data_IF_150219431725
#
_entry.id   IF_150219431725
#
_cell.length_a   1.000
_cell.length_b   1.000
_cell.length_c   1.000
_cell.angle_alpha   90.00
_cell.angle_beta   90.00
_cell.angle_gamma   90.00
#
_symmetry.space_group_name_H-M   'P 1'
#
loop_
_entity.id
_entity.type
_entity.pdbx_description
1 polymer ?
#
# COMPACT_ATOMS: atom_id res chain seq x y z
N UNK A 1 -1.58 31.01 18.88
CA UNK A 1 -0.67 31.20 17.91
C UNK A 1 0.54 30.42 17.71
N UNK A 2 0.60 29.77 18.81
CA UNK A 2 1.27 28.57 19.07
C UNK A 2 1.01 27.47 19.93
N UNK A 3 -0.15 26.91 19.51
CA UNK A 3 -0.14 25.56 20.11
C UNK A 3 0.60 24.30 19.27
N UNK A 4 0.82 23.66 20.40
CA UNK A 4 2.15 22.62 20.09
C UNK A 4 0.69 21.26 19.26
N UNK A 5 1.50 21.58 17.24
CA UNK A 5 0.60 20.64 16.77
C UNK A 5 1.71 19.54 16.64
N UNK A 6 1.25 18.69 17.21
CA UNK A 6 2.25 17.75 17.56
C UNK A 6 3.30 17.73 16.21
N UNK A 7 4.94 18.01 17.00
CA UNK A 7 5.98 17.64 15.81
C UNK A 7 5.86 16.88 15.07
N UNK A 8 5.37 15.72 15.49
CA UNK A 8 5.35 14.36 14.55
C UNK A 8 4.44 14.72 13.48
N UNK A 9 3.21 15.16 13.64
CA UNK A 9 2.12 15.10 12.92
C UNK A 9 3.17 15.93 11.98
N UNK A 10 3.92 17.42 12.42
CA UNK A 10 4.14 17.84 11.26
C UNK A 10 5.40 17.39 10.48
N UNK A 11 6.88 16.42 10.92
CA UNK A 11 7.32 15.47 10.55
C UNK A 11 6.96 15.00 9.32
N UNK A 12 5.59 14.15 10.01
CA UNK A 12 4.96 12.90 9.04
C UNK A 12 4.24 13.52 7.43
N UNK A 13 3.68 14.86 8.05
CA UNK A 13 3.19 15.48 6.70
C UNK A 13 4.24 16.38 5.32
N UNK A 14 5.57 16.54 6.47
CA UNK A 14 6.44 17.18 5.89
C UNK A 14 7.10 15.80 4.83
N UNK A 15 7.43 15.07 5.70
CA UNK A 15 7.73 13.51 4.67
C UNK A 15 6.91 13.35 3.51
N UNK A 16 5.61 13.31 3.63
CA UNK A 16 4.45 13.00 2.95
C UNK A 16 4.54 14.03 1.53
N UNK A 17 4.74 14.82 2.31
CA UNK A 17 4.89 16.25 1.00
C UNK A 17 5.81 15.76 0.15
N UNK A 18 6.80 16.08 0.48
CA UNK A 18 8.56 15.85 0.02
C UNK A 18 8.32 14.77 -1.14
N UNK A 19 7.75 13.51 -0.29
CA UNK A 19 7.96 12.27 -1.34
C UNK A 19 6.88 12.37 -2.26
N UNK A 20 5.54 12.90 -2.09
CA UNK A 20 4.68 13.24 -3.24
C UNK A 20 4.73 14.42 -4.33
N UNK A 21 5.46 15.10 -3.74
CA UNK A 21 5.84 16.53 -4.82
C UNK A 21 6.80 15.99 -5.67
N UNK A 22 7.56 15.40 -5.02
CA UNK A 22 8.69 14.77 -5.93
C UNK A 22 8.25 13.56 -7.08
N UNK A 23 7.49 12.91 -6.58
CA UNK A 23 6.94 11.49 -7.41
C UNK A 23 5.94 12.34 -8.20
N UNK A 24 5.09 13.26 -8.34
CA UNK A 24 4.55 14.39 -9.33
C UNK A 24 5.44 15.37 -9.99
N UNK A 25 6.65 15.60 -9.76
CA UNK A 25 7.40 16.38 -10.77
C UNK A 25 8.22 15.24 -11.30
N UNK A 26 8.65 13.81 -11.05
CA UNK A 26 8.94 12.84 -11.63
C UNK A 26 7.87 12.81 -13.40
N UNK A 27 6.55 12.31 -12.54
CA UNK A 27 5.86 11.92 -12.98
C UNK A 27 5.65 13.31 -14.52
N UNK A 28 5.61 14.40 -14.15
CA UNK A 28 5.62 14.88 -15.03
C UNK A 28 6.29 15.38 -15.76
N UNK A 29 7.66 15.52 -15.39
CA UNK A 29 8.69 15.62 -16.40
C UNK A 29 9.06 14.14 -17.37
N UNK A 30 8.68 12.95 -16.50
CA UNK A 30 8.59 11.58 -17.98
C UNK A 30 7.61 11.57 -18.89
N UNK A 31 6.57 12.43 -18.91
CA UNK A 31 5.14 12.85 -20.10
C UNK A 31 5.67 13.80 -20.47
N UNK A 32 6.67 14.64 -20.34
CA UNK A 32 7.47 16.16 -20.71
C UNK A 32 8.29 15.31 -21.88
N UNK A 33 8.97 14.37 -21.43
CA UNK A 33 10.11 13.63 -22.06
C UNK A 33 9.82 13.25 -23.15
N UNK A 34 8.04 12.08 -23.18
CA UNK A 34 8.12 11.32 -24.15
C UNK A 34 7.45 12.32 -25.62
N UNK A 35 6.56 13.37 -24.62
CA UNK A 35 6.22 14.34 -25.80
C UNK A 35 7.45 15.64 -26.59
N UNK A 36 8.31 15.29 -26.11
CA UNK A 36 9.50 16.05 -26.87
C UNK A 36 10.03 15.16 -28.02
N UNK A 37 10.06 13.51 -27.84
CA UNK A 37 10.76 12.72 -28.30
C UNK A 37 9.86 11.94 -29.42
N UNK A 38 8.84 12.03 -29.11
CA UNK A 38 7.44 11.55 -30.16
C UNK A 38 6.36 12.80 -30.87
N UNK A 39 6.15 12.85 -31.69
CA UNK A 39 4.57 13.43 -32.13
C UNK A 39 3.60 12.60 -32.13
N UNK A 40 2.53 13.10 -31.74
CA UNK A 40 1.46 12.33 -31.73
C UNK A 40 1.11 11.32 -32.17
N UNK A 41 0.97 10.01 -31.31
CA UNK A 41 0.75 8.86 -31.86
C UNK A 41 2.39 7.62 -30.76
N UNK A 42 2.32 7.92 -29.91
CA UNK A 42 2.87 7.23 -28.81
C UNK A 42 2.42 6.56 -28.56
N UNK A 43 1.63 5.69 -28.96
CA UNK A 43 0.10 4.39 -28.73
C UNK A 43 1.32 2.90 -28.88
N UNK A 44 1.96 3.25 -29.65
CA UNK A 44 2.72 2.18 -30.74
C UNK A 44 3.90 1.97 -30.09
N UNK A 45 4.86 2.80 -29.66
CA UNK A 45 6.44 2.63 -29.39
C UNK A 45 6.14 2.62 -27.42
N UNK A 46 7.07 1.66 -26.73
CA UNK A 46 7.19 1.48 -25.82
C UNK A 46 8.02 2.35 -25.43
N UNK A 47 7.64 3.63 -25.26
CA UNK A 47 8.80 4.94 -24.67
C UNK A 47 8.90 4.57 -22.90
N UNK A 48 10.21 4.82 -22.57
CA UNK A 48 10.34 4.26 -20.98
C UNK A 48 9.21 4.18 -20.06
N UNK A 49 8.71 3.31 -20.05
CA UNK A 49 7.23 3.29 -19.06
C UNK A 49 7.97 2.95 -17.79
N UNK A 50 9.25 2.63 -17.55
CA UNK A 50 9.77 3.02 -16.16
C UNK A 50 10.10 3.78 -15.76
N UNK A 51 10.20 5.19 -15.89
CA UNK A 51 9.53 6.48 -15.32
C UNK A 51 8.58 6.89 -15.39
N UNK A 52 7.52 6.76 -15.65
CA UNK A 52 6.37 6.62 -15.53
C UNK A 52 5.65 5.97 -14.10
N UNK A 53 6.53 4.46 -14.53
CA UNK A 53 6.08 3.54 -13.30
C UNK A 53 7.04 3.39 -12.27
N UNK A 54 8.37 3.84 -12.50
CA UNK A 54 8.75 4.67 -10.99
C UNK A 54 8.23 5.23 -10.37
N UNK A 55 7.70 6.59 -10.81
CA UNK A 55 6.90 7.59 -10.24
C UNK A 55 5.66 7.27 -9.93
N UNK A 56 4.67 6.36 -10.14
CA UNK A 56 3.63 5.71 -9.33
C UNK A 56 3.60 4.99 -8.27
N UNK A 57 4.48 4.01 -8.52
CA UNK A 57 5.09 3.21 -7.89
C UNK A 57 6.09 3.90 -6.53
N UNK A 58 6.80 4.96 -6.40
CA UNK A 58 6.84 5.70 -5.81
C UNK A 58 5.79 6.26 -4.89
N UNK A 59 4.83 6.75 -5.46
CA UNK A 59 2.84 7.38 -5.10
C UNK A 59 2.94 6.13 -3.82
N UNK A 60 2.74 4.97 -4.15
CA UNK A 60 1.98 3.79 -3.73
C UNK A 60 2.61 3.51 -2.81
N UNK A 61 3.89 3.58 -2.38
CA UNK A 61 4.88 3.21 -1.36
C UNK A 61 5.40 1.78 -1.93
N UNK A 62 5.40 1.13 -3.25
CA UNK A 62 5.66 -0.31 -3.31
C UNK A 62 7.60 -0.05 -3.15
N UNK A 63 8.27 -1.44 -2.56
CA UNK A 63 9.23 -1.14 -2.81
C UNK A 63 9.92 -1.25 -4.02
N UNK A 64 11.53 -0.59 -3.71
CA UNK A 64 12.42 -0.30 -2.94
C UNK A 64 11.63 0.78 -2.87
N UNK A 65 10.97 1.75 -3.25
CA UNK A 65 10.63 3.30 -2.73
C UNK A 65 9.52 3.37 -1.50
N UNK A 66 9.64 2.38 -0.92
CA UNK A 66 8.55 2.37 0.54
C UNK A 66 9.17 3.24 1.83
N UNK A 67 10.07 3.19 2.04
CA UNK A 67 10.95 3.99 3.24
C UNK A 67 9.72 5.32 4.03
N UNK A 68 9.63 5.73 3.07
CA UNK A 68 8.48 7.12 3.08
C UNK A 68 7.17 6.42 4.24
N UNK A 69 6.70 5.13 3.89
CA UNK A 69 5.36 4.75 4.35
C UNK A 69 5.14 4.52 5.24
N UNK A 70 6.45 3.57 6.17
CA UNK A 70 6.23 3.24 7.41
C UNK A 70 6.47 4.70 8.40
N UNK A 71 7.22 5.19 8.06
CA UNK A 71 7.68 6.36 8.93
C UNK A 71 6.43 7.37 8.89
N UNK A 72 5.37 7.92 7.93
CA UNK A 72 4.54 8.51 7.77
C UNK A 72 3.57 7.90 8.68
N UNK A 73 3.00 6.61 8.72
CA UNK A 73 2.19 6.09 9.23
C UNK A 73 2.18 5.89 10.52
N UNK A 74 3.52 6.03 11.31
CA UNK A 74 3.84 5.73 12.19
C UNK A 74 3.82 7.11 13.65
N UNK A 75 3.62 7.94 12.71
CA UNK A 75 3.03 9.30 13.83
C UNK A 75 1.89 9.88 12.47
N UNK A 76 1.02 9.08 11.59
CA UNK A 76 0.00 9.76 11.35
C UNK A 76 -1.69 9.22 12.77
N UNK A 77 -2.23 9.58 12.72
CA UNK A 77 -3.75 9.05 13.46
C UNK A 77 -4.22 8.29 12.62
N UNK A 78 -5.19 7.13 13.18
CA UNK A 78 -5.81 5.88 12.28
C UNK A 78 -6.74 6.30 11.27
N UNK A 79 -7.37 7.50 11.28
CA UNK A 79 -8.10 7.90 9.86
C UNK A 79 -7.20 7.86 8.93
N UNK A 80 -5.79 9.09 8.69
CA UNK A 80 -4.65 9.13 7.88
C UNK A 80 -4.28 8.26 7.31
N UNK A 81 -4.09 6.74 8.35
CA UNK A 81 -3.41 5.41 8.46
C UNK A 81 -4.62 4.73 7.11
N UNK A 82 -5.55 4.99 7.39
CA UNK A 82 -6.93 4.37 6.52
C UNK A 82 -6.71 4.93 4.97
N UNK A 83 -6.98 6.25 5.31
CA UNK A 83 -6.57 7.48 3.95
C UNK A 83 -5.16 7.32 3.27
N UNK A 84 -4.07 6.93 3.22
CA UNK A 84 -3.37 6.31 3.01
C UNK A 84 -2.92 5.18 2.78
N UNK A 85 -3.58 3.91 3.31
CA UNK A 85 -3.55 2.99 2.59
C UNK A 85 -4.66 2.43 1.79
N UNK A 86 -5.66 3.50 2.19
CA UNK A 86 -6.89 3.02 0.26
C UNK A 86 -6.97 3.74 -0.47
N UNK A 87 -7.42 4.93 -0.09
CA UNK A 87 -7.87 6.55 -0.85
C UNK A 87 -6.92 6.91 -1.68
N UNK A 88 -5.77 6.89 -1.23
CA UNK A 88 -4.50 7.54 -1.70
C UNK A 88 -3.75 6.18 -2.70
N UNK A 89 -3.71 4.99 -2.90
CA UNK A 89 -3.62 4.16 -3.86
C UNK A 89 -4.59 3.93 -5.14
N UNK A 90 -5.45 4.15 -4.96
CA UNK A 90 -6.80 3.97 -6.24
C UNK A 90 -6.59 4.66 -7.39
N UNK A 91 -5.84 6.25 -7.51
CA UNK A 91 -5.82 7.12 -8.60
C UNK A 91 -4.44 6.34 -8.84
N UNK A 92 -3.31 6.48 -8.35
CA UNK A 92 -1.88 5.76 -8.95
C UNK A 92 -2.22 3.89 -9.26
N UNK A 93 -2.96 3.74 -9.12
CA UNK A 93 -3.25 1.80 -9.65
C UNK A 93 -4.02 2.25 -10.46
N UNK A 94 -5.08 2.80 -10.62
CA UNK A 94 -5.54 3.01 -12.46
C UNK A 94 -4.43 3.55 -12.96
N UNK A 95 -3.76 4.60 -13.09
CA UNK A 95 -3.09 5.12 -14.07
C UNK A 95 -1.83 4.02 -14.44
N UNK A 96 -1.29 3.05 -12.95
CA UNK A 96 -0.42 1.64 -13.14
C UNK A 96 -0.87 0.98 -14.59
N UNK A 97 -2.74 0.52 -14.37
CA UNK A 97 -3.14 -0.12 -15.14
C UNK A 97 -2.69 -0.58 -16.58
N UNK A 98 -2.82 0.85 -16.86
CA UNK A 98 -3.33 1.16 -18.45
C UNK A 98 -1.85 1.39 -19.11
N UNK A 99 -0.73 1.42 -18.16
CA UNK A 99 0.52 1.70 -17.97
C UNK A 99 1.39 0.40 -18.10
N UNK A 100 1.35 -0.95 -17.19
CA UNK A 100 2.08 -1.38 -17.15
C UNK A 100 1.85 -2.67 -18.32
N UNK A 101 3.68 -3.22 -18.25
CA UNK A 101 4.07 -3.82 -18.87
C UNK A 101 4.78 -5.06 -18.46
N UNK A 102 4.84 -6.13 -18.67
CA UNK A 102 5.88 -7.41 -17.90
C UNK A 102 7.05 -7.11 -18.47
N UNK A 103 7.75 -6.84 -17.26
CA UNK A 103 9.54 -6.12 -17.36
C UNK A 103 10.03 -6.53 -16.14
N UNK A 104 11.36 -7.34 -16.55
CA UNK A 104 12.15 -7.69 -15.25
C UNK A 104 11.74 -6.82 -14.16
N UNK A 105 11.94 -5.12 -14.30
CA UNK A 105 11.83 -4.48 -13.44
C UNK A 105 10.75 -4.52 -12.41
N UNK A 106 9.27 -4.66 -13.51
CA UNK A 106 7.73 -4.69 -12.65
C UNK A 106 8.11 -6.22 -11.90
N UNK A 107 8.53 -6.92 -11.87
CA UNK A 107 9.12 -8.07 -11.49
C UNK A 107 9.48 -8.30 -10.26
N UNK A 108 10.95 -7.53 -10.26
CA UNK A 108 11.63 -7.22 -8.95
C UNK A 108 11.04 -6.40 -8.10
N UNK A 109 10.22 -5.33 -8.53
CA UNK A 109 9.12 -4.47 -7.80
C UNK A 109 8.15 -5.40 -7.03
N UNK A 110 7.84 -6.54 -7.49
CA UNK A 110 6.73 -7.35 -7.21
C UNK A 110 7.54 -8.37 -6.26
N UNK A 111 8.22 -9.23 -6.46
CA UNK A 111 8.95 -9.64 -5.42
C UNK A 111 9.71 -8.74 -4.42
N UNK A 112 9.93 -7.45 -4.62
CA UNK A 112 10.52 -6.93 -3.69
C UNK A 112 9.73 -6.53 -2.38
N UNK A 113 8.82 -5.93 -3.00
CA UNK A 113 7.13 -5.49 -1.77
C UNK A 113 6.81 -6.36 -1.47
N UNK A 114 6.58 -8.04 -1.59
CA UNK A 114 6.00 -8.58 -0.67
C UNK A 114 7.36 -9.71 0.33
N UNK A 115 8.82 -9.26 -0.56
CA UNK A 115 9.72 -10.03 0.67
C UNK A 115 9.97 -9.03 1.66
N UNK A 116 10.10 -7.53 1.60
CA UNK A 116 10.34 -6.38 1.92
C UNK A 116 9.21 -5.99 3.22
N UNK A 117 7.57 -6.30 2.92
CA UNK A 117 6.38 -5.85 3.24
C UNK A 117 6.82 -7.07 4.19
N UNK A 118 6.57 -8.29 4.12
CA UNK A 118 6.79 -9.69 4.72
C UNK A 118 8.13 -9.23 6.19
N UNK A 119 9.24 -9.20 5.74
CA UNK A 119 10.39 -9.31 6.73
C UNK A 119 10.30 -7.67 7.89
N UNK A 120 10.46 -6.70 6.69
CA UNK A 120 10.01 -5.56 7.46
C UNK A 120 8.91 -5.28 8.96
N UNK A 121 7.76 -6.27 8.58
CA UNK A 121 6.93 -6.34 9.27
C UNK A 121 6.97 -6.93 10.71
N UNK A 122 7.93 -8.09 10.69
CA UNK A 122 8.01 -8.68 11.73
C UNK A 122 8.97 -8.44 12.28
N UNK A 123 9.69 -7.06 12.68
CA UNK A 123 9.84 -6.50 13.64
C UNK A 123 9.81 -5.29 14.15
N UNK A 124 8.60 -5.06 14.08
CA UNK A 124 7.47 -3.95 14.67
C UNK A 124 7.23 -4.11 15.77
N UNK A 125 7.00 -3.07 16.57
CA UNK A 125 6.12 -3.29 17.89
C UNK A 125 5.19 -2.07 17.41
N UNK A 126 4.70 -0.83 16.51
CA UNK A 126 4.32 -0.14 16.27
C UNK A 126 3.26 -0.86 15.34
N UNK A 127 1.41 -1.05 15.86
CA UNK A 127 0.63 -1.42 15.06
C UNK A 127 0.41 -0.77 13.83
N UNK A 128 0.67 0.96 13.51
CA UNK A 128 0.77 1.41 12.35
C UNK A 128 1.61 1.20 11.48
N UNK A 129 2.79 0.93 11.59
CA UNK A 129 3.75 0.39 11.02
C UNK A 129 3.77 -0.90 10.68
N UNK A 130 3.38 -1.65 11.22
CA UNK A 130 2.82 -3.29 11.43
C UNK A 130 1.89 -3.34 10.05
N UNK A 131 0.67 -2.77 10.09
CA UNK A 131 0.11 -2.30 8.82
C UNK A 131 0.23 -1.84 8.20
N UNK A 132 1.50 -0.93 7.77
CA UNK A 132 2.43 -0.05 6.73
C UNK A 132 3.33 -0.97 5.88
N UNK A 133 3.67 -2.16 6.56
CA UNK A 133 4.68 -3.15 5.99
C UNK A 133 3.25 -4.32 5.25
N UNK A 134 2.19 -4.70 6.12
CA UNK A 134 1.32 -5.41 5.53
C UNK A 134 0.79 -5.22 4.24
N UNK A 135 0.86 -4.03 3.99
CA UNK A 135 -0.28 -3.00 2.85
C UNK A 135 1.04 -2.71 2.05
N UNK A 136 2.57 -3.04 1.95
CA UNK A 136 3.51 -3.30 0.90
C UNK A 136 3.67 -3.96 0.61
N UNK A 137 3.16 -5.86 1.08
CA UNK A 137 3.46 -6.51 0.60
C UNK A 137 2.04 -7.03 -0.06
N UNK A 138 0.97 -6.03 0.69
CA UNK A 138 -0.38 -6.27 -0.51
C UNK A 138 -0.24 -5.47 -1.66
N UNK A 139 0.80 -4.62 -2.33
CA UNK A 139 0.77 -3.99 -2.85
C UNK A 139 1.77 -4.71 -4.31
N UNK A 140 2.38 -5.82 -3.54
CA UNK A 140 3.04 -6.39 -4.25
C UNK A 140 2.16 -7.41 -4.99
N UNK A 141 0.85 -8.25 -4.17
CA UNK A 141 -0.07 -9.00 -5.02
C UNK A 141 -0.99 -8.54 -5.93
N UNK A 142 -0.68 -7.00 -5.45
CA UNK A 142 -1.72 -6.05 -6.29
C UNK A 142 -1.73 -5.39 -7.64
N UNK A 143 0.08 -5.48 -7.77
CA UNK A 143 0.81 -5.25 -8.97
C UNK A 143 1.32 -6.49 -9.86
N UNK A 144 0.95 -7.75 -9.03
CA UNK A 144 1.07 -8.89 -9.57
C UNK A 144 -0.26 -9.43 -10.29
N UNK A 145 -1.48 -8.67 -9.85
CA UNK A 145 -2.69 -9.04 -10.44
C UNK A 145 -3.13 -7.76 -11.31
N UNK A 146 -2.64 -6.23 -11.63
CA UNK A 146 -2.32 -6.03 -12.51
C UNK A 146 -1.77 -6.49 -14.03
N UNK A 147 -0.68 -7.24 -13.80
CA UNK A 147 0.01 -7.79 -14.80
C UNK A 147 -0.82 -9.04 -15.46
N UNK A 148 -1.31 -9.40 -14.72
CA UNK A 148 -2.82 -10.68 -15.40
C UNK A 148 -4.23 -10.01 -16.11
N UNK A 149 -4.73 -9.67 -14.85
CA UNK A 149 -5.97 -8.31 -15.54
C UNK A 149 -6.07 -7.37 -15.02
N UNK A 150 -6.95 -6.05 -15.19
CA UNK A 150 -7.58 -5.00 -15.10
C UNK A 150 -8.62 -5.16 -13.54
N UNK A 151 -9.32 -6.57 -13.85
CA UNK A 151 -10.51 -6.74 -13.32
C UNK A 151 -10.09 -7.27 -11.87
N UNK A 152 -8.92 -8.33 -11.96
CA UNK A 152 -8.63 -8.89 -10.62
C UNK A 152 -8.00 -8.03 -9.80
N UNK A 153 -6.84 -7.41 -9.79
CA UNK A 153 -6.67 -5.97 -9.31
C UNK A 153 -7.72 -5.24 -7.88
N UNK A 154 -8.66 -5.02 -9.09
CA UNK A 154 -9.84 -3.81 -8.57
C UNK A 154 -10.78 -4.78 -7.49
N UNK A 155 -10.78 -6.46 -7.78
CA UNK A 155 -11.44 -7.24 -6.89
C UNK A 155 -10.32 -7.23 -5.91
N UNK A 156 -9.24 -7.76 -5.91
CA UNK A 156 -8.14 -7.58 -4.73
C UNK A 156 -7.84 -6.78 -3.74
N UNK A 157 -8.15 -5.35 -4.85
CA UNK A 157 -8.44 -4.03 -3.64
C UNK A 157 -9.44 -3.44 -3.03
N UNK A 158 -10.60 -4.20 -3.73
CA UNK A 158 -12.06 -4.23 -2.93
C UNK A 158 -11.89 -4.80 -1.20
N UNK A 159 -11.35 -6.26 -1.43
CA UNK A 159 -11.17 -6.73 -0.37
C UNK A 159 -10.35 -6.70 0.39
N UNK A 160 -9.11 -6.20 0.09
CA UNK A 160 -8.16 -5.37 0.87
C UNK A 160 -8.41 -3.97 1.58
N UNK A 161 -9.54 -3.09 0.76
CA UNK A 161 -9.43 -2.17 1.32
C UNK A 161 -10.98 -2.06 2.45
N UNK A 162 -11.81 -2.97 2.23
CA UNK A 162 -12.40 -3.39 3.21
C UNK A 162 -11.77 -4.35 4.72
N UNK A 163 -11.00 -5.13 4.69
CA UNK A 163 -10.38 -5.72 5.68
C UNK A 163 -9.43 -4.63 6.17
N UNK A 164 -8.62 -3.69 5.67
CA UNK A 164 -7.87 -3.21 6.03
C UNK A 164 -8.97 -1.61 7.15
N UNK A 165 -10.30 -1.13 6.57
CA UNK A 165 -11.07 -0.74 7.39
C UNK A 165 -11.52 -1.00 8.25
N UNK A 166 -12.06 -2.48 8.76
CA UNK A 166 -12.39 -3.11 9.66
C UNK A 166 -11.12 -2.88 10.65
N UNK A 167 -10.11 -3.59 10.72
CA UNK A 167 -9.08 -3.34 12.06
C UNK A 167 -8.93 -1.83 11.86
N UNK A 168 -8.77 -1.53 11.30
CA UNK A 168 -8.02 0.45 12.02
C UNK A 168 -9.23 0.87 12.56
N UNK A 169 -10.44 0.38 12.14
CA UNK A 169 -11.45 0.83 12.72
C UNK A 169 -11.73 0.50 14.50
N UNK A 170 -11.07 -0.74 14.17
CA UNK A 170 -11.36 -1.73 16.09
C UNK A 170 -10.01 -1.18 16.68
N UNK A 171 -9.10 -0.87 16.06
CA UNK A 171 -7.56 -0.22 16.73
C UNK A 171 -7.99 1.22 17.02
N UNK A 172 -8.37 2.00 16.45
CA UNK A 172 -9.12 3.22 16.81
C UNK A 172 -10.18 2.98 17.67
N UNK A 173 -11.08 2.33 17.68
CA UNK A 173 -12.31 2.28 18.76
C UNK A 173 -11.69 1.89 20.17
N UNK A 174 -10.48 0.92 20.09
CA UNK A 174 -9.99 0.60 21.35
C UNK A 174 -8.77 1.22 21.81
N UNK A 175 -8.17 2.57 21.09
CA UNK A 175 -6.92 3.27 21.14
C UNK A 175 -5.62 3.04 21.23
N UNK A 176 -5.90 1.61 20.26
CA UNK A 176 -4.64 0.53 19.88
C UNK A 176 -3.43 1.05 19.63
N UNK A 177 -2.17 1.78 20.11
CA UNK A 177 -1.16 1.99 18.75
C UNK A 177 0.07 0.98 19.12
N UNK A 178 0.50 0.28 20.07
CA UNK A 178 1.47 -0.33 19.65
C UNK A 178 0.78 -1.89 20.65
N UNK A 179 2.11 -2.95 20.38
CA UNK A 179 1.69 -4.07 20.80
C UNK A 179 1.50 -4.67 22.00
N UNK A 180 2.51 -3.54 22.84
CA UNK A 180 2.15 -4.10 24.60
C UNK A 180 0.49 -3.15 24.81
N UNK A 181 -0.04 -2.38 24.32
CA UNK A 181 -1.34 -2.51 24.57
C UNK A 181 -2.57 -3.72 24.71
N UNK A 182 -2.19 -3.92 23.42
CA UNK A 182 -3.07 -5.41 23.61
C UNK A 182 -3.01 -6.35 24.65
N UNK A 183 -1.59 -6.33 24.98
CA UNK A 183 -1.30 -7.24 26.34
C UNK A 183 -1.91 -6.40 27.38
N UNK A 184 -1.94 -5.97 27.95
CA UNK A 184 -2.17 -4.80 28.97
C UNK A 184 -4.07 -4.44 28.71
N UNK A 185 -4.68 -4.72 27.88
CA UNK A 185 -6.25 -3.82 27.74
C UNK A 185 -6.88 -5.42 28.28
N UNK A 186 -6.64 -5.56 29.88
CA UNK A 186 -7.32 -6.62 30.33
C UNK A 186 -9.28 -6.46 30.45
N UNK A 187 -9.41 -4.78 30.07
CA UNK A 187 -10.83 -4.41 30.21
C UNK A 187 -11.44 -4.93 28.59
N UNK A 188 -11.00 -4.94 27.68
CA UNK A 188 -11.46 -5.24 26.29
C UNK A 188 -12.36 -6.32 25.98
N UNK A 189 -13.62 -6.10 25.84
CA UNK A 189 -14.93 -7.20 25.55
C UNK A 189 -14.07 -7.88 24.55
N UNK A 190 -14.34 -9.35 25.08
CA UNK A 190 -13.98 -10.49 24.65
C UNK A 190 -14.35 -10.47 22.85
N UNK A 191 -15.51 -9.91 22.66
CA UNK A 191 -16.19 -10.12 21.36
C UNK A 191 -14.91 -9.34 20.30
N UNK A 192 -14.52 -8.23 20.81
CA UNK A 192 -13.61 -7.31 20.27
C UNK A 192 -12.55 -7.86 19.83
N UNK A 193 -11.68 -8.88 20.75
CA UNK A 193 -10.46 -9.28 20.62
C UNK A 193 -10.58 -10.55 19.57
N UNK A 194 -11.50 -11.16 19.55
CA UNK A 194 -12.10 -11.66 19.09
C UNK A 194 -12.26 -11.48 17.37
N UNK A 195 -13.06 -10.79 16.89
CA UNK A 195 -13.12 -9.75 15.99
C UNK A 195 -11.72 -9.06 15.21
N UNK A 196 -10.65 -9.05 16.44
CA UNK A 196 -9.66 -8.54 15.91
C UNK A 196 -8.26 -9.69 15.46
N UNK A 197 -8.79 -10.62 16.06
CA UNK A 197 -7.86 -11.76 15.77
C UNK A 197 -8.96 -12.73 14.49
N UNK A 198 -10.10 -12.80 13.58
CA UNK A 198 -9.80 -13.59 12.80
C UNK A 198 -10.10 -12.22 11.66
N UNK A 199 -9.79 -10.99 12.11
CA UNK A 199 -9.41 -9.75 11.08
C UNK A 199 -8.12 -9.85 10.20
N UNK A 200 -7.08 -10.40 11.39
CA UNK A 200 -5.63 -10.61 11.34
C UNK A 200 -5.53 -11.65 10.62
N UNK A 201 -6.08 -13.05 10.50
CA UNK A 201 -6.36 -14.05 9.73
C UNK A 201 -6.75 -14.22 8.35
N UNK A 202 -7.09 -12.89 8.36
CA UNK A 202 -8.25 -12.65 6.94
C UNK A 202 -7.19 -11.81 6.37
N UNK A 203 -6.39 -10.95 7.03
CA UNK A 203 -5.35 -10.48 6.32
C UNK A 203 -4.05 -10.99 5.53
N UNK A 204 -3.70 -12.04 6.56
CA UNK A 204 -3.10 -13.04 6.50
C UNK A 204 -3.34 -13.99 5.11
N UNK A 205 -4.22 -14.15 5.18
CA UNK A 205 -4.90 -14.68 3.73
C UNK A 205 -4.91 -16.88 4.07
N UNK A 206 -5.15 -16.49 5.34
CA UNK A 206 -5.57 -18.01 5.57
C UNK A 206 -6.65 -18.49 5.38
N UNK A 207 -6.81 -19.68 4.29
CA UNK A 207 -8.31 -20.53 3.88
C UNK A 207 -8.46 -21.20 5.25
N UNK A 208 -9.91 -20.51 6.07
CA UNK A 208 -11.53 -20.13 4.99
C UNK A 208 -11.61 -18.72 4.95
N UNK A 209 -10.19 -17.38 5.08
CA UNK A 209 -11.30 -16.55 5.37
C UNK A 209 -11.01 -15.48 4.12
N UNK A 210 -11.71 -14.56 4.17
CA UNK A 210 -11.99 -13.60 2.62
C UNK A 210 -10.67 -13.02 1.67
N UNK A 211 -9.97 -13.03 3.01
CA UNK A 211 -8.40 -12.57 2.35
C UNK A 211 -7.74 -13.75 1.73
N UNK A 212 -7.84 -14.85 1.35
CA UNK A 212 -7.23 -15.82 1.03
C UNK A 212 -7.68 -15.77 -0.28
N UNK A 213 -9.50 -15.57 -0.66
CA UNK A 213 -9.73 -15.61 -2.12
C UNK A 213 -9.02 -14.63 -3.22
N UNK A 214 -8.70 -13.40 -2.59
CA UNK A 214 -8.20 -12.46 -4.25
C UNK A 214 -6.63 -12.76 -4.15
N UNK A 215 -5.56 -13.61 -3.30
CA UNK A 215 -4.26 -14.50 -3.57
C UNK A 215 -4.24 -15.10 -4.20
N UNK A 216 -5.41 -16.22 -4.27
CA UNK A 216 -5.64 -17.36 -4.63
C UNK A 216 -5.79 -17.18 -6.11
N UNK A 217 -6.54 -16.30 -6.56
CA UNK A 217 -7.25 -15.87 -7.96
C UNK A 217 -5.90 -15.68 -8.21
N UNK A 218 -4.93 -14.59 -7.96
CA UNK A 218 -4.22 -14.02 -8.34
C UNK A 218 -2.68 -15.23 -8.66
N UNK A 219 -2.62 -16.39 -7.78
CA UNK A 219 -1.55 -17.41 -8.02
C UNK A 219 -2.40 -18.06 -9.16
N UNK A 220 -3.66 -18.65 -9.29
CA UNK A 220 -4.28 -19.27 -10.48
C UNK A 220 -4.36 -18.61 -11.94
N UNK A 221 -4.35 -17.62 -12.31
CA UNK A 221 -4.79 -16.66 -13.50
C UNK A 221 -3.02 -16.23 -13.38
N UNK A 222 -1.98 -16.74 -12.54
CA UNK A 222 -0.35 -16.77 -13.08
C UNK A 222 0.00 -17.71 -13.94
N UNK A 223 -0.69 -18.65 -13.27
CA UNK A 223 -0.28 -20.52 -13.84
C UNK A 223 -0.88 -20.61 -15.28
N UNK A 224 -2.04 -20.13 -15.13
CA UNK A 224 -3.03 -19.95 -16.71
C UNK A 224 -2.38 -19.02 -17.50
#
# INVERSE_FOLDING_TARGET
>A
LANNKNKMTNESSIKYFIVQAMASTMLLFSILMIQMKYSMGWESEIIPSMMISSSLLLKIGAAPFHFWFPEVMSASSWINCLTLMTWQKIAPMMILSYCIQMSTFMFLITISSIIIGALGGLNQTSLRQLLAYSSISHIGWMISSLIVSENIWEFYFIIYSLLSLILVLLFKQSNLFFMNQIYSASNMKMEIKFMMFLSLLSLGGLPPFLGFMPKWIVMQSMIE
#
